data_IF_171489858975
#
_entry.id   IF_171489858975
#
_cell.length_a   1.000
_cell.length_b   1.000
_cell.length_c   1.000
_cell.angle_alpha   90.00
_cell.angle_beta   90.00
_cell.angle_gamma   90.00
#
_symmetry.space_group_name_H-M   'P 1'
#
loop_
_entity.id
_entity.type
_entity.pdbx_description
1 polymer ?
#
# COMPACT_ATOMS: atom_id res chain seq x y z
N UNK A 1 5.79 3.63 1.07
CA UNK A 1 6.69 4.05 0.42
C UNK A 1 6.59 3.69 -0.87
N UNK A 2 6.82 4.70 -1.88
CA UNK A 2 6.32 4.65 -3.73
C UNK A 2 8.08 4.50 -4.06
N UNK A 3 7.91 3.65 -4.90
CA UNK A 3 8.96 3.23 -5.29
C UNK A 3 8.80 3.44 -7.10
N UNK A 4 9.38 3.85 -7.89
CA UNK A 4 9.77 3.68 -8.95
C UNK A 4 11.61 3.61 -9.63
N UNK A 5 11.42 2.62 -10.36
CA UNK A 5 12.85 1.60 -10.28
C UNK A 5 12.98 1.22 -12.15
N UNK A 6 14.01 1.47 -12.50
CA UNK A 6 14.04 1.26 -14.63
C UNK A 6 14.12 0.06 -14.46
N UNK A 7 14.57 -1.32 -13.61
CA UNK A 7 14.37 -2.42 -13.75
C UNK A 7 13.64 -2.92 -13.35
N UNK A 8 13.08 -2.55 -11.95
CA UNK A 8 11.90 -3.12 -10.61
C UNK A 8 10.91 -2.85 -11.01
N UNK A 9 10.64 -1.71 -11.67
CA UNK A 9 8.69 -1.54 -12.08
C UNK A 9 8.91 -0.10 -11.15
N UNK A 10 7.38 0.17 -10.94
CA UNK A 10 6.72 0.96 -9.76
C UNK A 10 5.74 -0.19 -9.00
N UNK A 11 6.35 0.39 -7.40
CA UNK A 11 5.94 -0.39 -6.69
C UNK A 11 5.01 0.51 -5.30
N UNK A 12 4.11 0.45 -4.59
CA UNK A 12 3.41 0.51 -3.48
C UNK A 12 3.65 -0.16 -2.07
N UNK A 13 4.76 0.44 -1.66
CA UNK A 13 5.31 -0.55 -0.61
C UNK A 13 4.61 -0.42 0.50
N UNK A 14 3.84 -1.27 1.24
CA UNK A 14 3.14 -1.20 2.61
C UNK A 14 4.02 -1.96 3.29
N UNK A 15 4.64 -0.97 4.66
CA UNK A 15 5.98 -2.13 5.56
C UNK A 15 5.39 -1.32 7.08
N UNK A 16 5.54 -2.70 8.23
CA UNK A 16 5.64 -2.61 9.06
C UNK A 16 6.49 -2.74 9.56
N UNK A 17 6.40 -2.13 11.59
CA UNK A 17 8.18 -2.18 11.93
C UNK A 17 8.51 -3.46 12.41
N UNK A 18 6.78 -4.47 12.87
CA UNK A 18 6.87 -5.36 13.69
C UNK A 18 5.79 -6.11 13.78
N UNK A 19 5.83 -7.12 13.52
CA UNK A 19 4.27 -8.48 13.47
C UNK A 19 4.56 -8.96 12.11
N UNK A 20 3.76 -9.96 11.53
CA UNK A 20 3.37 -10.39 10.57
C UNK A 20 2.27 -9.84 9.78
N UNK A 21 2.28 -9.51 8.44
CA UNK A 21 1.39 -9.56 7.75
C UNK A 21 0.73 -10.81 7.00
N UNK A 22 -0.55 -10.83 6.92
CA UNK A 22 -1.05 -11.96 6.65
C UNK A 22 -1.37 -11.73 4.93
N UNK A 23 -1.06 -12.46 3.82
CA UNK A 23 -1.11 -13.02 2.62
C UNK A 23 -2.22 -14.19 2.23
N UNK A 24 -3.10 -13.85 1.35
CA UNK A 24 -3.81 -15.07 0.68
C UNK A 24 -3.38 -15.60 -0.33
N UNK A 25 -2.59 -16.52 -0.66
CA UNK A 25 -1.78 -17.38 -1.28
C UNK A 25 -2.96 -17.76 -2.53
N UNK A 26 -3.97 -17.72 -2.36
CA UNK A 26 -5.13 -18.51 -3.53
C UNK A 26 -5.47 -17.33 -4.23
N UNK A 27 -6.49 -17.21 -3.42
CA UNK A 27 -7.36 -15.75 -3.98
C UNK A 27 -6.59 -14.33 -4.36
N UNK A 28 -5.38 -14.47 -3.62
CA UNK A 28 -4.39 -13.05 -3.90
C UNK A 28 -5.37 -11.79 -2.43
N UNK A 29 -3.64 -11.24 -1.84
CA UNK A 29 -4.40 -10.48 -0.48
C UNK A 29 -5.62 -8.93 -1.67
N UNK A 30 -6.20 -8.90 -1.02
CA UNK A 30 -7.11 -7.54 -1.22
C UNK A 30 -7.08 -6.63 0.24
N UNK A 31 -6.38 -5.28 -0.39
CA UNK A 31 -5.91 -4.16 0.55
C UNK A 31 -7.02 -3.22 -0.09
N UNK A 32 -8.19 -3.39 1.20
CA UNK A 32 -8.88 -1.69 0.93
C UNK A 32 -7.96 -0.31 1.17
N UNK A 33 -8.34 0.37 0.40
CA UNK A 33 -7.69 1.75 0.35
C UNK A 33 -8.45 2.60 0.16
N UNK A 34 -8.52 3.90 0.86
CA UNK A 34 -9.19 5.02 0.90
C UNK A 34 -8.57 6.13 1.07
N UNK A 35 -8.78 6.49 0.19
CA UNK A 35 -8.02 8.87 -0.36
C UNK A 35 -9.47 9.61 0.85
N UNK A 36 -8.97 10.07 1.49
CA UNK A 36 -9.57 11.08 2.05
C UNK A 36 -11.10 10.45 2.62
N UNK A 37 -12.05 11.29 2.27
CA UNK A 37 -13.39 11.01 2.21
C UNK A 37 -14.21 10.15 1.29
N UNK A 38 -13.26 9.48 0.30
CA UNK A 38 -13.65 9.16 -0.66
C UNK A 38 -14.29 7.23 -0.58
N UNK A 39 -14.58 6.69 -1.67
CA UNK A 39 -15.20 5.56 -1.72
C UNK A 39 -14.07 4.97 -1.44
N UNK A 40 -13.85 3.23 -1.04
CA UNK A 40 -13.14 2.46 -0.57
C UNK A 40 -13.35 1.75 -1.96
N UNK A 41 -11.75 1.89 -1.82
CA UNK A 41 -11.07 0.47 -3.42
C UNK A 41 -10.42 -0.26 -2.82
N UNK A 42 -10.46 -1.86 -3.45
CA UNK A 42 -10.03 -2.97 -3.00
C UNK A 42 -9.06 -2.90 -3.80
N UNK A 43 -7.27 -3.10 -3.87
CA UNK A 43 -6.34 -3.19 -4.44
C UNK A 43 -5.52 -4.87 -4.45
N UNK A 44 -5.47 -5.24 -5.02
CA UNK A 44 -4.37 -6.81 -5.10
C UNK A 44 -3.11 -6.15 -4.47
N UNK A 45 -2.72 -7.13 -3.37
CA UNK A 45 -1.23 -7.08 -3.25
C UNK A 45 -0.59 -8.53 -3.17
N UNK A 46 0.74 -8.64 -2.96
CA UNK A 46 1.88 -9.38 -3.25
C UNK A 46 2.71 -9.44 -1.85
N UNK A 47 3.42 -10.36 -1.48
CA UNK A 47 4.33 -10.62 -0.57
C UNK A 47 5.20 -10.48 -1.83
N UNK A 48 6.22 -10.29 -0.91
CA UNK A 48 8.12 -9.65 -1.55
C UNK A 48 8.50 -11.66 -1.37
N UNK A 49 9.25 -11.66 -3.20
CA UNK A 49 10.13 -12.61 -3.40
C UNK A 49 11.10 -13.19 -1.99
N UNK A 50 11.47 -12.45 -1.38
CA UNK A 50 12.35 -12.82 -0.40
C UNK A 50 11.70 -13.37 1.03
N UNK A 51 10.08 -13.54 0.76
CA UNK A 51 9.53 -13.81 1.96
C UNK A 51 9.48 -13.29 2.82
N UNK A 52 9.84 -12.27 3.27
CA UNK A 52 9.93 -11.13 4.61
C UNK A 52 8.38 -10.90 4.71
N UNK A 53 7.93 -10.87 6.02
CA UNK A 53 6.09 -10.42 6.24
C UNK A 53 6.02 -9.46 6.68
N UNK A 54 6.97 -8.62 6.86
CA UNK A 54 6.58 -6.89 7.36
C UNK A 54 6.44 -6.18 6.31
N UNK A 55 6.31 -6.68 4.95
CA UNK A 55 6.23 -5.84 3.75
C UNK A 55 4.61 -6.53 2.44
N UNK A 56 4.28 -5.90 2.26
CA UNK A 56 3.33 -5.88 1.35
C UNK A 56 3.58 -5.16 0.02
N UNK A 57 3.36 -5.49 -1.41
CA UNK A 57 3.90 -5.03 -2.56
C UNK A 57 1.87 -4.71 -3.67
N UNK A 58 1.90 -3.21 -3.15
CA UNK A 58 0.27 -3.13 -3.63
C UNK A 58 0.23 -2.72 -5.10
N UNK A 59 -0.57 -3.80 -5.96
CA UNK A 59 -1.01 -2.66 -7.09
C UNK A 59 -1.92 -1.74 -7.58
N UNK A 60 -1.18 -0.92 -7.52
CA UNK A 60 -1.68 0.46 -7.03
C UNK A 60 -1.22 1.92 -7.69
N UNK A 61 -0.13 1.38 -7.83
CA UNK A 61 0.98 2.48 -8.57
C UNK A 61 0.40 3.70 -9.48
N UNK A 62 -0.39 3.43 -10.46
CA UNK A 62 -1.18 4.84 -11.01
C UNK A 62 -2.06 4.96 -10.24
N UNK A 63 -3.02 4.73 -9.59
CA UNK A 63 -3.87 5.19 -8.46
C UNK A 63 -3.36 6.11 -7.55
N UNK A 64 -2.19 5.91 -6.81
CA UNK A 64 -1.42 6.64 -5.88
C UNK A 64 -0.78 7.76 -6.95
N UNK A 65 -0.63 7.54 -7.79
CA UNK A 65 0.15 9.22 -8.59
C UNK A 65 -0.69 9.61 -8.87
N UNK A 66 -1.91 9.08 -9.40
CA UNK A 66 -3.17 10.15 -9.70
C UNK A 66 -4.13 10.68 -8.12
N UNK A 67 -3.84 10.40 -7.71
CA UNK A 67 -4.73 10.68 -6.18
C UNK A 67 -3.91 11.33 -5.24
N UNK A 68 -2.73 11.23 -4.84
CA UNK A 68 -2.08 11.49 -3.62
C UNK A 68 -1.85 13.25 -3.98
N UNK A 69 -1.40 13.86 -5.45
CA UNK A 69 -1.07 15.08 -5.75
C UNK A 69 -2.43 16.20 -4.93
N UNK A 70 -3.83 15.32 -4.41
CA UNK A 70 -4.74 16.08 -4.33
C UNK A 70 -5.32 15.63 -2.87
N UNK A 71 -4.61 14.51 -2.45
CA UNK A 71 -5.00 13.81 -0.85
C UNK A 71 -4.72 14.43 0.23
N UNK A 72 -5.48 14.49 1.29
CA UNK A 72 -4.88 14.81 2.14
C UNK A 72 -4.63 13.70 3.14
N UNK A 73 -5.24 12.80 3.30
CA UNK A 73 -5.34 11.15 3.68
C UNK A 73 -5.48 10.20 2.81
N UNK A 74 -4.32 9.04 3.15
CA UNK A 74 -4.61 7.73 2.72
C UNK A 74 -4.93 6.91 3.75
N UNK A 75 -6.05 5.83 3.89
CA UNK A 75 -6.04 4.48 4.71
C UNK A 75 -6.35 3.71 4.12
N UNK A 76 -5.16 2.66 4.77
CA UNK A 76 -5.12 1.62 4.07
C UNK A 76 -5.11 0.78 5.38
N UNK A 77 -6.14 -1.04 4.80
CA UNK A 77 -6.18 -1.72 6.04
C UNK A 77 -5.71 -3.21 5.17
N UNK A 78 -4.97 -3.96 6.35
CA UNK A 78 -4.46 -5.06 6.36
C UNK A 78 -4.31 -6.22 7.60
N UNK A 79 -4.58 -7.40 7.44
CA UNK A 79 -4.64 -8.12 8.43
C UNK A 79 -2.82 -8.43 8.65
N UNK A 80 -3.03 -8.47 10.29
CA UNK A 80 -2.07 -8.69 10.80
C UNK A 80 -2.05 -10.36 11.89
N UNK A 81 -1.27 -10.65 11.65
CA UNK A 81 -1.46 -12.38 12.15
C UNK A 81 -1.59 -11.80 14.16
N UNK A 82 -2.15 -12.62 14.53
CA UNK A 82 -3.19 -12.17 15.80
C UNK A 82 -3.71 -11.34 16.17
N UNK A 83 -3.67 -10.28 15.32
CA UNK A 83 -3.93 -9.01 15.80
C UNK A 83 -5.49 -8.52 14.80
N UNK A 84 -5.22 -9.42 13.80
CA UNK A 84 -6.43 -9.52 12.79
C UNK A 84 -6.53 -8.01 12.04
N UNK A 85 -7.67 -7.56 11.52
CA UNK A 85 -7.69 -5.90 10.74
C UNK A 85 -7.13 -5.01 11.64
N UNK A 86 -6.36 -4.43 10.82
CA UNK A 86 -5.98 -2.65 11.26
C UNK A 86 -5.43 -1.99 10.13
N UNK A 87 -6.28 -0.77 10.42
CA UNK A 87 -6.23 0.09 9.37
C UNK A 87 -5.05 1.32 9.79
N UNK A 88 -4.61 1.29 8.74
CA UNK A 88 -3.49 2.58 9.21
C UNK A 88 -3.22 3.73 8.70
N UNK A 89 -3.43 5.07 8.82
CA UNK A 89 -3.70 6.21 7.93
C UNK A 89 -2.42 7.03 8.09
N UNK A 90 -2.26 7.51 6.86
CA UNK A 90 -1.11 8.42 6.28
C UNK A 90 -1.28 9.33 5.74
N UNK A 91 -0.66 10.91 6.84
CA UNK A 91 -0.74 12.15 5.85
C UNK A 91 -0.08 12.14 4.95
N UNK A 92 -0.76 12.36 3.69
CA UNK A 92 -0.21 12.50 2.90
C UNK A 92 -0.10 13.92 2.10
N UNK A 93 -0.57 15.24 2.50
CA UNK A 93 -0.72 16.54 2.40
C UNK A 93 1.04 16.90 2.25
N UNK A 94 0.57 17.48 1.24
CA UNK A 94 1.91 17.85 0.63
C UNK A 94 3.08 17.17 -0.22
N UNK A 95 2.08 15.66 -0.61
CA UNK A 95 3.36 15.02 -1.96
C UNK A 95 2.78 15.78 -3.13
N UNK A 96 4.49 15.49 -3.53
CA UNK A 96 4.92 16.60 -4.78
C UNK A 96 5.45 15.35 -5.94
N UNK A 97 4.46 14.73 -6.99
CA UNK A 97 4.87 13.76 -7.93
C UNK A 97 6.16 14.22 -8.59
N UNK A 98 6.23 15.37 -9.03
CA UNK A 98 7.44 15.92 -9.36
C UNK A 98 9.21 15.76 -8.83
N UNK A 99 9.07 15.11 -7.93
CA UNK A 99 9.60 14.89 -6.89
C UNK A 99 10.38 13.20 -6.78
N UNK A 100 9.07 12.64 -7.73
CA UNK A 100 9.76 10.95 -7.94
C UNK A 100 10.05 10.88 -9.62
N UNK A 101 11.00 11.62 -9.55
CA UNK A 101 12.15 11.25 -11.12
C UNK A 101 12.89 10.60 -10.67
#
# INVERSE_FOLDING_TARGET
>A
MLRKHPEHGEDVIFQIERGQLLTDLMDGTKVPIRFDSGSIRSFRANPPADHSTESLFIDAFDTFMDRLPRAKTVKIEVQIYQEGNRTFVFDVSGFEASKMK
#
